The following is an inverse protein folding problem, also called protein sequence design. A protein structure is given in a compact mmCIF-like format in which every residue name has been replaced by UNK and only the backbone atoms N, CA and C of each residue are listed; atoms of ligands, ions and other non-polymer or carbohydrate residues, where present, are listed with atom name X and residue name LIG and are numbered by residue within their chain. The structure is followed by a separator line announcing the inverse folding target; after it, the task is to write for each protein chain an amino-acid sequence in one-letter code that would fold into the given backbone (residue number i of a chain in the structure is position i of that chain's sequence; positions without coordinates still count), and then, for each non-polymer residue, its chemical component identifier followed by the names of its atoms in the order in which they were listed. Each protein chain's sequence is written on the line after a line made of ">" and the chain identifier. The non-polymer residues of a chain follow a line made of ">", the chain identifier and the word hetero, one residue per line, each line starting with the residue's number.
data_IF_156850573804
#
_entry.id   IF_156850573804
#
_cell.length_a   1.000
_cell.length_b   1.000
_cell.length_c   1.000
_cell.angle_alpha   90.00
_cell.angle_beta   90.00
_cell.angle_gamma   90.00
#
_symmetry.space_group_name_H-M   'P 1'
#
loop_
_entity.id
_entity.type
_entity.pdbx_description
1 polymer ?
#
# COMPACT_ATOMS: atom_id res chain seq x y z
N UNK A 1 6.41 8.51 -13.10
CA UNK A 1 4.95 8.53 -12.56
C UNK A 1 4.17 7.38 -13.41
N UNK A 2 3.94 5.99 -12.81
CA UNK A 2 4.04 5.24 -14.26
C UNK A 2 2.09 5.11 -13.94
N UNK A 3 1.56 4.88 -12.76
CA UNK A 3 0.56 4.87 -12.60
C UNK A 3 -0.19 5.67 -13.59
N UNK A 4 0.10 7.28 -13.55
CA UNK A 4 -0.24 8.11 -13.99
C UNK A 4 -0.37 8.36 -15.95
N UNK A 5 1.09 7.45 -16.39
CA UNK A 5 1.26 7.33 -17.49
C UNK A 5 0.19 6.43 -18.13
N UNK A 6 -0.15 5.34 -17.28
CA UNK A 6 -0.91 4.43 -17.76
C UNK A 6 -2.45 5.32 -17.75
N UNK A 7 -2.56 5.86 -17.00
CA UNK A 7 -4.09 6.49 -16.84
C UNK A 7 -4.19 7.53 -18.10
N UNK A 8 -3.04 8.24 -18.36
CA UNK A 8 -3.31 9.04 -19.54
C UNK A 8 -2.73 8.00 -21.13
N UNK A 9 -3.30 6.79 -21.12
CA UNK A 9 -3.22 6.24 -22.18
C UNK A 9 -1.84 5.55 -22.62
N UNK A 10 -0.73 6.43 -22.30
CA UNK A 10 0.47 6.14 -22.87
C UNK A 10 1.28 4.42 -22.85
N UNK A 11 0.40 3.64 -22.17
CA UNK A 11 0.65 2.22 -22.50
C UNK A 11 0.19 1.38 -21.65
N UNK A 12 1.02 0.30 -20.52
CA UNK A 12 0.80 -0.56 -19.38
C UNK A 12 1.58 -0.48 -18.23
N UNK A 13 1.64 -0.13 -17.34
CA UNK A 13 2.39 -0.45 -16.18
C UNK A 13 1.93 -1.50 -15.11
N UNK A 14 2.85 -2.11 -14.65
CA UNK A 14 3.14 -3.06 -13.65
C UNK A 14 3.28 -2.32 -12.31
N UNK A 15 2.48 -2.16 -11.47
CA UNK A 15 2.19 -1.68 -10.37
C UNK A 15 1.70 -2.98 -9.12
N UNK A 16 1.84 -2.07 -7.94
CA UNK A 16 1.36 -2.73 -6.83
C UNK A 16 -0.66 -2.07 -6.31
N UNK A 17 -1.77 -3.39 -6.65
CA UNK A 17 -2.57 -3.11 -6.67
C UNK A 17 -3.31 -2.04 -5.91
N UNK A 18 -2.96 -2.68 -4.58
CA UNK A 18 -3.03 -1.13 -3.46
C UNK A 18 -3.29 0.58 -4.18
N UNK A 19 -2.41 0.16 -4.79
CA UNK A 19 -2.45 1.98 -5.57
C UNK A 19 -3.18 2.16 -6.47
N UNK A 20 -3.56 1.72 -6.97
CA UNK A 20 -4.73 1.52 -8.29
C UNK A 20 -6.26 1.08 -8.29
N UNK A 21 -6.65 0.27 -6.97
CA UNK A 21 -7.84 -0.14 -6.29
C UNK A 21 -8.92 0.77 -6.64
N UNK A 22 -8.82 2.00 -6.32
CA UNK A 22 -9.89 3.13 -6.67
C UNK A 22 -9.63 3.46 -8.16
N UNK A 23 -8.89 3.36 -9.42
CA UNK A 23 -9.16 3.53 -10.40
C UNK A 23 -9.74 2.43 -11.20
N UNK A 24 -9.27 1.00 -10.72
CA UNK A 24 -9.94 -0.23 -10.91
C UNK A 24 -11.54 0.04 -10.71
N UNK A 25 -11.81 0.19 -9.90
CA UNK A 25 -13.46 0.54 -9.21
C UNK A 25 -13.71 1.29 -9.76
N UNK A 26 -13.18 2.15 -10.13
CA UNK A 26 -14.08 3.51 -11.35
C UNK A 26 -14.05 3.51 -12.51
N UNK A 27 -12.99 1.84 -13.33
CA UNK A 27 -12.86 1.66 -14.53
C UNK A 27 -12.35 2.27 -15.13
N UNK A 28 -11.48 3.23 -14.46
CA UNK A 28 -9.99 4.30 -15.24
C UNK A 28 -9.15 3.13 -15.97
N UNK A 29 -8.19 2.46 -15.31
CA UNK A 29 -7.54 1.44 -15.32
C UNK A 29 -8.24 0.04 -15.46
N UNK A 30 -7.80 -0.73 -16.07
CA UNK A 30 -8.41 -2.14 -16.68
C UNK A 30 -7.10 -3.26 -16.08
N UNK A 31 -7.25 -4.24 -15.21
CA UNK A 31 -6.12 -5.23 -14.90
C UNK A 31 -6.82 -6.44 -16.25
N UNK A 32 -5.88 -6.82 -16.97
CA UNK A 32 -6.26 -7.65 -18.19
C UNK A 32 -5.89 -9.04 -17.53
N UNK A 33 -5.53 -9.31 -16.29
CA UNK A 33 -5.26 -10.85 -15.78
C UNK A 33 -5.86 -10.49 -14.69
N UNK A 34 -6.90 -11.40 -14.07
CA UNK A 34 -7.43 -10.87 -12.60
C UNK A 34 -6.86 -11.49 -11.79
N UNK A 35 -5.54 -12.37 -12.17
CA UNK A 35 -4.69 -13.06 -10.61
C UNK A 35 -3.10 -13.14 -10.63
N UNK A 36 -2.62 -12.04 -10.70
CA UNK A 36 -1.33 -11.97 -10.19
C UNK A 36 -1.59 -12.01 -8.52
N UNK A 37 -0.81 -13.07 -7.76
CA UNK A 37 -1.00 -13.67 -6.72
C UNK A 37 -0.17 -12.22 -6.05
N UNK A 38 -0.90 -11.37 -5.26
CA UNK A 38 -0.63 -10.64 -5.03
C UNK A 38 0.58 -9.87 -4.38
N UNK A 39 1.46 -9.40 -4.74
CA UNK A 39 2.84 -9.26 -4.65
C UNK A 39 2.72 -8.72 -3.45
N UNK A 40 3.30 -9.95 -2.00
CA UNK A 40 3.37 -9.82 -0.43
C UNK A 40 4.75 -8.50 -0.62
N UNK A 41 3.84 -7.48 -0.36
CA UNK A 41 5.25 -6.34 0.04
C UNK A 41 4.93 -5.92 1.38
N UNK A 42 5.38 -5.94 1.99
CA UNK A 42 5.54 -6.20 3.73
C UNK A 42 6.41 -4.17 3.56
N UNK A 43 5.58 -3.42 4.41
CA UNK A 43 5.29 -1.76 4.55
C UNK A 43 5.79 -2.69 6.03
N UNK A 44 7.28 -1.75 6.37
CA UNK A 44 8.03 -1.81 7.51
C UNK A 44 8.14 -0.16 7.90
N UNK A 45 8.00 0.04 9.59
CA UNK A 45 7.98 1.02 10.54
C UNK A 45 9.46 1.16 10.37
N UNK A 46 10.05 1.75 10.29
CA UNK A 46 11.50 2.19 10.09
C UNK A 46 11.79 3.86 11.48
N UNK A 47 12.37 2.81 12.10
CA UNK A 47 12.74 3.94 13.14
C UNK A 47 14.24 4.03 13.59
N UNK A 48 14.80 5.08 14.19
CA UNK A 48 16.17 5.24 14.31
C UNK A 48 16.88 4.46 15.57
N UNK A 49 15.76 4.50 16.33
CA UNK A 49 15.94 3.47 17.89
C UNK A 49 15.25 2.65 17.80
N UNK A 50 15.24 1.47 18.82
CA UNK A 50 14.13 0.61 19.16
C UNK A 50 13.04 1.60 19.64
N UNK A 51 11.69 0.83 19.22
CA UNK A 51 10.51 1.63 20.13
C UNK A 51 10.66 1.74 21.51
N UNK A 52 10.68 0.63 22.15
CA UNK A 52 11.11 0.55 23.44
C UNK A 52 11.98 2.16 23.82
N UNK A 53 13.01 2.77 23.28
CA UNK A 53 13.96 3.58 23.52
C UNK A 53 13.61 4.88 23.19
N UNK A 54 12.48 5.14 22.39
CA UNK A 54 11.74 6.06 21.60
C UNK A 54 10.93 6.88 22.37
N UNK A 55 10.87 8.30 22.60
CA UNK A 55 9.93 9.16 22.83
C UNK A 55 8.21 8.53 23.11
N UNK A 56 7.70 8.69 24.45
CA UNK A 56 6.70 8.51 24.44
C UNK A 56 5.38 8.48 22.98
N UNK A 57 5.36 10.11 22.78
CA UNK A 57 4.82 10.34 21.37
C UNK A 57 5.06 9.26 20.24
N UNK A 58 6.30 9.05 19.83
CA UNK A 58 7.00 7.66 18.88
C UNK A 58 6.17 6.32 19.63
N UNK A 59 6.22 6.78 20.45
CA UNK A 59 5.99 4.51 20.94
C UNK A 59 4.46 5.22 20.60
N UNK A 60 3.37 5.68 21.04
CA UNK A 60 1.97 5.67 20.71
C UNK A 60 2.01 5.43 19.75
N UNK A 61 2.65 6.21 18.82
CA UNK A 61 1.96 6.29 17.39
C UNK A 61 2.81 5.12 16.65
N UNK A 62 3.90 4.69 17.07
CA UNK A 62 4.42 3.20 16.54
C UNK A 62 3.09 2.44 16.82
N UNK A 63 3.13 2.09 18.02
CA UNK A 63 1.73 0.62 18.67
C UNK A 63 0.78 1.32 17.46
N UNK A 64 0.01 2.30 17.32
CA UNK A 64 -1.34 2.88 16.85
C UNK A 64 -1.33 2.23 15.62
N UNK A 65 0.04 2.79 14.37
CA UNK A 65 -0.03 2.82 13.40
C UNK A 65 0.65 0.99 12.36
N UNK A 66 0.73 0.45 13.73
CA UNK A 66 1.02 -1.02 13.39
C UNK A 66 -0.52 -1.82 14.05
N UNK A 67 -1.24 -1.18 14.56
CA UNK A 67 -2.26 -1.67 14.68
C UNK A 67 -3.33 -1.22 14.08
N UNK A 68 -3.40 0.03 13.23
CA UNK A 68 -4.12 0.29 11.70
C UNK A 68 -3.91 -0.52 10.85
N UNK A 69 -2.22 -0.97 10.67
CA UNK A 69 -1.78 -1.56 9.37
C UNK A 69 -2.45 -3.00 9.63
N UNK A 70 -2.50 -4.00 10.77
CA UNK A 70 -3.01 -5.03 10.76
C UNK A 70 -4.61 -5.17 10.50
N UNK A 71 -5.19 -3.54 11.07
CA UNK A 71 -6.66 -3.61 10.50
C UNK A 71 -7.01 -3.57 9.29
N UNK A 72 -5.88 -2.82 8.77
CA UNK A 72 -6.55 -2.84 7.22
C UNK A 72 -5.81 -3.88 6.20
N UNK A 73 -5.06 -5.24 7.04
CA UNK A 73 -4.74 -6.33 6.05
C UNK A 73 -5.94 -7.01 5.84
N UNK A 74 -7.38 -7.07 6.39
CA UNK A 74 -8.05 -8.07 6.30
C UNK A 74 -9.08 -7.53 4.95
N UNK A 75 -8.46 -8.31 3.84
CA UNK A 75 -10.17 -8.74 2.91
C UNK A 75 -11.30 -9.56 3.69
N UNK A 76 -12.15 -8.44 3.81
CA UNK A 76 -13.63 -9.40 3.71
C UNK A 76 -14.73 -8.37 3.40
#
# INVERSE_FOLDING_TARGET
>A
MLIEAALAGLGVAWVPRLYIDAELEQGRLVAPWPDGKGLTKNFCLVLPEPIELSERPVQAFSKWILEEARGSGISR
#
